data_IF_300488433304
#
_entry.id   IF_300488433304
#
_cell.length_a   1.000
_cell.length_b   1.000
_cell.length_c   1.000
_cell.angle_alpha   90.00
_cell.angle_beta   90.00
_cell.angle_gamma   90.00
#
_symmetry.space_group_name_H-M   'P 1'
#
loop_
_entity.id
_entity.type
_entity.pdbx_description
1 polymer ?
#
# COMPACT_ATOMS: atom_id res chain seq x y z
N UNK A 1 4.62 -2.34 21.02
CA UNK A 1 3.90 -1.96 19.40
C UNK A 1 3.71 -0.72 19.60
N UNK A 2 3.44 0.36 18.94
CA UNK A 2 3.86 1.90 19.28
C UNK A 2 2.82 2.16 18.92
N UNK A 3 1.64 3.67 19.11
CA UNK A 3 0.47 3.97 19.30
C UNK A 3 0.28 4.45 17.59
N UNK A 4 1.84 5.15 17.01
CA UNK A 4 1.82 5.60 15.28
C UNK A 4 1.51 4.81 14.35
N UNK A 5 2.04 3.20 14.97
CA UNK A 5 2.19 2.38 13.72
C UNK A 5 0.34 1.61 13.70
N UNK A 6 -0.06 2.03 14.86
CA UNK A 6 -1.75 1.67 14.03
C UNK A 6 -2.34 2.89 14.06
N UNK A 7 -2.29 3.99 14.17
CA UNK A 7 -2.87 5.64 13.11
C UNK A 7 -2.79 5.07 11.39
N UNK A 8 -1.39 4.89 11.21
CA UNK A 8 -1.28 3.97 9.87
C UNK A 8 -1.52 3.22 9.02
N UNK A 9 -1.99 2.23 10.07
CA UNK A 9 -2.37 1.07 9.56
C UNK A 9 -4.64 1.36 9.20
N UNK A 10 -4.74 1.82 10.31
CA UNK A 10 -5.97 2.36 10.00
C UNK A 10 -6.65 3.66 8.36
N UNK A 11 -5.39 4.30 8.36
CA UNK A 11 -5.90 5.08 7.41
C UNK A 11 -5.54 4.21 6.26
N UNK A 12 -4.60 3.29 6.40
CA UNK A 12 -4.78 2.20 4.56
C UNK A 12 -6.11 0.95 4.69
N UNK A 13 -6.03 0.90 5.99
CA UNK A 13 -7.73 -0.10 5.77
C UNK A 13 -8.61 0.71 5.14
N UNK A 14 -9.36 2.22 5.74
CA UNK A 14 -10.57 2.99 5.68
C UNK A 14 -9.94 3.31 4.11
N UNK A 15 -9.12 3.29 3.39
CA UNK A 15 -8.47 3.80 2.08
C UNK A 15 -8.69 2.70 1.34
N UNK A 16 -9.02 1.44 1.85
CA UNK A 16 -9.00 -0.13 1.09
C UNK A 16 -10.79 -0.26 1.15
N UNK A 17 -11.05 -0.40 1.94
CA UNK A 17 -12.49 0.00 2.07
C UNK A 17 -13.77 1.09 1.47
N UNK A 18 -12.77 2.18 1.00
CA UNK A 18 -13.29 3.09 0.19
C UNK A 18 -14.02 2.96 -1.18
N UNK A 19 -12.34 2.47 -1.58
CA UNK A 19 -12.10 2.26 -2.85
C UNK A 19 -11.91 0.79 -3.83
N UNK A 20 -11.95 0.55 -2.52
CA UNK A 20 -12.14 -1.34 -3.05
C UNK A 20 -10.42 -2.11 -3.43
N UNK A 21 -10.59 -3.27 -4.08
CA UNK A 21 -9.21 -3.98 -4.35
C UNK A 21 -7.93 -3.23 -4.68
N UNK A 22 -7.12 -2.39 -4.38
CA UNK A 22 -6.01 -1.72 -4.98
C UNK A 22 -4.71 -2.14 -4.00
N UNK A 23 -3.39 -1.46 -4.81
CA UNK A 23 -1.91 -1.35 -3.96
C UNK A 23 -2.16 -1.68 -2.43
N UNK A 24 -3.17 -0.70 -1.70
CA UNK A 24 -2.63 -0.14 -0.24
C UNK A 24 -3.39 -1.13 0.70
N UNK A 25 -3.95 -1.86 -0.19
CA UNK A 25 -5.11 -2.95 0.79
C UNK A 25 -4.23 -4.66 0.28
N UNK A 26 -3.31 -4.43 -0.70
CA UNK A 26 -2.33 -5.46 -0.80
C UNK A 26 -1.58 -5.67 0.06
N UNK A 27 -1.22 -7.29 0.64
CA UNK A 27 -0.54 -8.04 1.61
C UNK A 27 1.18 -7.93 1.02
N UNK A 28 1.06 -7.92 -0.03
CA UNK A 28 2.25 -7.43 -1.34
C UNK A 28 2.70 -6.01 -1.40
N UNK A 29 1.91 -5.17 -0.83
CA UNK A 29 2.63 -3.79 -0.33
C UNK A 29 3.16 -3.53 0.42
N UNK A 30 4.44 -2.84 0.44
CA UNK A 30 5.44 -2.19 1.82
C UNK A 30 5.03 -0.39 1.65
N UNK A 31 4.51 0.10 2.41
CA UNK A 31 4.02 1.84 2.81
C UNK A 31 5.51 1.94 2.51
N UNK A 32 5.70 3.11 1.74
CA UNK A 32 6.90 4.26 1.81
C UNK A 32 6.54 5.39 2.80
N UNK A 33 5.34 5.97 1.93
CA UNK A 33 4.16 7.16 2.15
C UNK A 33 2.98 7.30 2.09
N UNK A 34 2.12 8.21 2.58
CA UNK A 34 0.89 8.25 2.07
C UNK A 34 0.56 8.24 0.62
N UNK A 35 1.10 8.50 -0.12
CA UNK A 35 0.73 8.38 -1.75
C UNK A 35 1.32 6.91 -2.47
N UNK A 36 2.64 6.26 -2.03
CA UNK A 36 3.47 5.54 -2.67
C UNK A 36 3.93 4.30 -1.62
N UNK A 37 4.22 3.19 -2.19
CA UNK A 37 4.71 2.04 -1.64
C UNK A 37 5.38 0.91 -2.78
N UNK A 38 5.99 0.18 -2.27
CA UNK A 38 6.75 -0.67 -3.06
C UNK A 38 6.12 -2.02 -3.26
N UNK A 39 5.87 -2.77 -3.99
CA UNK A 39 5.88 -4.32 -4.42
C UNK A 39 6.72 -5.25 -4.10
N UNK A 40 6.77 -6.32 -2.89
CA UNK A 40 7.40 -6.93 -2.29
C UNK A 40 7.38 -8.17 -2.80
N UNK A 41 6.69 -8.29 -3.80
CA UNK A 41 6.42 -9.81 -4.80
C UNK A 41 6.61 -9.43 -6.42
N UNK A 42 7.01 -8.24 -6.61
CA UNK A 42 8.40 -7.40 -7.89
C UNK A 42 9.40 -7.76 -7.39
N UNK A 43 10.06 -8.81 -8.61
CA UNK A 43 11.70 -8.64 -8.18
C UNK A 43 12.54 -7.22 -7.85
N UNK A 44 13.66 -7.70 -7.13
CA UNK A 44 14.66 -6.07 -6.71
C UNK A 44 15.50 -5.92 -8.19
N UNK A 45 16.08 -4.71 -8.62
CA UNK A 45 17.10 -4.36 -9.19
C UNK A 45 16.37 -3.67 -10.46
N UNK A 46 15.13 -2.52 -10.12
CA UNK A 46 14.67 -1.54 -10.94
C UNK A 46 15.85 -0.19 -10.15
N UNK A 47 16.22 0.62 -11.56
CA UNK A 47 17.21 1.43 -11.16
C UNK A 47 16.57 2.49 -10.01
N UNK A 48 16.84 3.98 -9.88
CA UNK A 48 16.07 4.36 -9.22
C UNK A 48 15.39 5.53 -10.10
N UNK A 49 15.78 5.43 -11.47
CA UNK A 49 14.96 6.53 -12.66
C UNK A 49 14.00 5.46 -12.88
N UNK A 50 13.98 4.07 -13.25
CA UNK A 50 12.76 3.37 -13.33
C UNK A 50 11.66 3.52 -12.53
N UNK A 51 12.34 3.42 -10.96
CA UNK A 51 11.21 3.74 -9.89
C UNK A 51 10.16 4.84 -9.86
N UNK A 52 11.66 6.13 -10.11
CA UNK A 52 10.90 7.56 -9.92
C UNK A 52 9.39 7.01 -11.91
N UNK A 53 10.37 6.98 -12.78
CA UNK A 53 9.14 6.57 -14.19
C UNK A 53 8.01 5.79 -13.47
N UNK A 54 7.99 5.22 -12.92
CA UNK A 54 7.11 4.45 -12.62
C UNK A 54 5.88 5.07 -11.76
N UNK A 55 6.43 6.19 -10.89
CA UNK A 55 5.32 7.24 -10.55
C UNK A 55 4.98 8.32 -11.45
N UNK A 56 4.94 8.52 -13.08
CA UNK A 56 5.25 9.45 -13.76
C UNK A 56 6.29 10.92 -13.12
N UNK A 57 7.00 10.52 -12.59
CA UNK A 57 8.45 11.57 -12.39
C UNK A 57 9.51 11.52 -13.32
N UNK A 58 9.81 12.88 -13.96
CA UNK A 58 10.85 12.47 -15.08
C UNK A 58 11.79 14.14 -14.97
N UNK A 59 12.06 14.35 -13.98
CA UNK A 59 13.53 15.30 -13.30
C UNK A 59 13.21 15.50 -11.87
N UNK A 60 13.60 14.24 -11.21
CA UNK A 60 13.84 14.13 -9.58
C UNK A 60 15.34 14.32 -9.57
N UNK A 61 15.70 15.72 -8.82
CA UNK A 61 17.05 15.93 -8.10
C UNK A 61 17.48 15.42 -7.01
N UNK A 62 16.56 14.85 -6.25
CA UNK A 62 16.80 13.63 -5.46
C UNK A 62 17.06 12.15 -6.00
N UNK A 63 18.69 11.63 -5.34
CA UNK A 63 18.50 10.45 -5.70
C UNK A 63 17.76 9.28 -4.88
N UNK A 64 17.54 8.60 -5.96
CA UNK A 64 16.73 7.08 -5.53
C UNK A 64 16.90 5.99 -5.63
N UNK A 65 17.24 5.24 -4.63
CA UNK A 65 17.96 4.27 -4.47
C UNK A 65 17.19 3.29 -5.54
N UNK A 66 18.13 2.21 -5.92
CA UNK A 66 17.64 1.13 -6.57
C UNK A 66 17.01 -0.40 -5.76
N UNK A 67 15.63 -0.50 -6.31
CA UNK A 67 14.89 -1.61 -5.51
C UNK A 67 13.91 -2.17 -6.10
N UNK A 68 13.15 -2.26 -5.76
CA UNK A 68 11.73 -3.20 -6.18
C UNK A 68 10.70 -2.22 -6.47
N UNK A 69 9.83 -2.70 -7.38
CA UNK A 69 8.54 -2.10 -7.98
C UNK A 69 7.83 -0.87 -7.39
N UNK A 70 7.72 0.48 -7.52
CA UNK A 70 6.73 0.89 -6.97
C UNK A 70 5.69 1.41 -7.37
N UNK A 71 4.41 1.72 -6.30
CA UNK A 71 2.95 1.67 -7.23
C UNK A 71 2.50 3.08 -6.19
N UNK A 72 1.06 3.80 -6.86
CA UNK A 72 0.60 4.40 -6.37
C UNK A 72 -0.46 3.64 -5.25
N UNK A 73 -0.92 3.85 -4.20
CA UNK A 73 -1.83 3.41 -3.32
C UNK A 73 -3.40 2.95 -3.85
N UNK A 74 -3.54 4.00 -5.29
CA UNK A 74 -4.76 3.48 -5.52
C UNK A 74 -4.60 2.71 -6.91
N UNK A 75 -3.29 2.38 -7.44
CA UNK A 75 -3.37 1.24 -8.36
C UNK A 75 -4.05 0.26 -8.11
N UNK A 76 -4.09 -0.29 -9.50
CA UNK A 76 -4.89 -1.70 -9.73
C UNK A 76 -3.99 -2.71 -10.76
N UNK A 77 -3.48 -4.06 -9.75
CA UNK A 77 -3.00 -4.93 -10.73
C UNK A 77 -2.93 -6.14 -10.46
N UNK A 78 -2.87 -7.04 -11.29
CA UNK A 78 -3.60 -8.62 -11.69
C UNK A 78 -2.79 -9.31 -10.07
N UNK A 79 -1.96 -9.08 -9.73
CA UNK A 79 -1.34 -9.52 -8.75
C UNK A 79 -1.87 -9.22 -7.13
N UNK A 80 -2.78 -8.45 -7.58
CA UNK A 80 -3.27 -8.06 -5.85
C UNK A 80 -3.62 -9.48 -4.73
N UNK A 81 -3.73 -9.69 -3.45
CA UNK A 81 -3.43 -10.25 -2.65
C UNK A 81 -4.52 -9.86 -1.40
N UNK A 82 -4.89 -10.32 -0.85
CA UNK A 82 -5.44 -10.27 0.59
C UNK A 82 -6.12 -11.19 1.01
N UNK A 83 -5.47 -11.95 1.83
CA UNK A 83 -5.38 -13.16 2.87
C UNK A 83 -6.02 -13.05 4.31
N UNK A 84 -5.56 -11.53 4.11
CA UNK A 84 -6.13 -10.82 5.81
C UNK A 84 -7.65 -11.62 6.04
N UNK A 85 -7.16 -12.06 7.84
CA UNK A 85 -8.60 -12.26 8.13
C UNK A 85 -9.48 -11.61 9.05
N UNK A 86 -9.92 -10.03 7.67
CA UNK A 86 -10.85 -8.81 8.49
C UNK A 86 -11.50 -9.25 9.29
N UNK A 87 -12.44 -10.42 9.32
CA UNK A 87 -13.18 -10.95 9.74
C UNK A 87 -13.10 -11.00 11.53
N UNK A 88 -11.80 -11.59 11.49
CA UNK A 88 -10.83 -11.89 13.25
C UNK A 88 -10.86 -10.18 13.63
N UNK A 89 -10.89 -9.27 13.40
CA UNK A 89 -10.88 -7.92 13.75
C UNK A 89 -12.05 -6.89 14.97
N UNK A 90 -11.89 -6.57 15.61
CA UNK A 90 -12.69 -6.49 16.82
C UNK A 90 -14.20 -5.19 16.15
N UNK A 91 -15.40 -5.67 16.01
CA UNK A 91 -16.43 -4.84 15.65
C UNK A 91 -16.41 -3.79 15.54
N UNK A 92 -16.01 -2.73 16.97
CA UNK A 92 -15.44 -1.35 17.07
C UNK A 92 -14.30 -0.71 16.11
N UNK A 93 -13.44 -2.00 15.66
CA UNK A 93 -12.33 -1.35 14.13
C UNK A 93 -12.86 -1.31 13.14
N UNK A 94 -13.63 -2.55 12.71
CA UNK A 94 -14.14 -3.15 11.50
C UNK A 94 -15.11 -1.53 11.59
N UNK A 95 -16.27 -0.78 12.07
CA UNK A 95 -16.65 -0.08 11.90
C UNK A 95 -16.40 1.31 12.13
N UNK A 96 -14.95 1.57 12.11
CA UNK A 96 -14.04 2.53 11.90
C UNK A 96 -13.50 2.98 10.75
N UNK A 97 -13.08 1.61 10.54
CA UNK A 97 -12.32 1.74 8.39
C UNK A 97 -13.96 1.45 7.73
N UNK A 98 -15.33 1.42 7.94
CA UNK A 98 -15.54 0.77 6.72
C UNK A 98 -15.99 -0.12 6.26
N UNK A 99 -15.89 -1.35 6.86
CA UNK A 99 -15.53 -2.81 6.54
C UNK A 99 -16.62 -3.36 6.48
N UNK A 100 -17.42 -4.34 5.87
CA UNK A 100 -18.81 -5.04 6.44
C UNK A 100 -18.89 -5.30 7.76
N UNK A 101 -19.84 -5.68 8.68
CA UNK A 101 -19.98 -5.80 9.78
C UNK A 101 -20.45 -6.89 10.25
N UNK A 102 -20.62 -7.69 9.06
CA UNK A 102 -21.84 -9.21 8.88
C UNK A 102 -22.83 -8.92 8.32
#
# INVERSE_FOLDING_TARGET
>A
MTAAMNERQEILDRFYWQHGPCCAGCDHWRHINALFGECVKSQPGLSGADRAAMLGMTSISAQISAGRAVTKRDEHCGAFADAFAWRALPLPYLKRIGAPLR
#
